data_IF_395181099318
#
_entry.id   IF_395181099318
#
_cell.length_a   1.000
_cell.length_b   1.000
_cell.length_c   1.000
_cell.angle_alpha   90.00
_cell.angle_beta   90.00
_cell.angle_gamma   90.00
#
_symmetry.space_group_name_H-M   'P 1'
#
loop_
_entity.id
_entity.type
_entity.pdbx_description
1 polymer ?
#
# COMPACT_ATOMS: atom_id res chain seq x y z
N UNK A 1 -40.13 40.37 -19.88
CA UNK A 1 -40.72 39.26 -20.58
C UNK A 1 -39.11 38.46 -20.51
N UNK A 2 -38.69 38.55 -19.20
CA UNK A 2 -36.96 37.88 -19.27
C UNK A 2 -37.66 36.17 -19.08
N UNK A 3 -36.65 35.62 -20.20
CA UNK A 3 -36.60 33.77 -20.60
C UNK A 3 -35.32 33.63 -19.74
N UNK A 4 -35.80 33.03 -18.63
CA UNK A 4 -35.10 31.79 -17.72
C UNK A 4 -35.26 30.76 -18.24
N UNK A 5 -33.85 30.70 -19.02
CA UNK A 5 -33.39 28.86 -19.36
C UNK A 5 -31.64 29.20 -18.50
N UNK A 6 -32.36 28.51 -17.34
CA UNK A 6 -31.31 27.77 -16.60
C UNK A 6 -30.61 26.63 -17.14
N UNK A 7 -28.95 26.69 -17.57
CA UNK A 7 -28.66 25.37 -17.77
C UNK A 7 -28.03 24.90 -16.72
N UNK A 8 -28.96 23.78 -16.08
CA UNK A 8 -28.69 23.12 -15.19
C UNK A 8 -27.49 21.88 -16.01
N UNK A 9 -26.27 22.14 -15.63
CA UNK A 9 -25.00 21.77 -16.08
C UNK A 9 -25.03 20.84 -14.94
N UNK A 10 -25.90 19.68 -14.99
CA UNK A 10 -24.92 18.49 -14.38
C UNK A 10 -23.83 18.07 -14.88
N UNK A 11 -22.93 18.15 -13.92
CA UNK A 11 -21.44 17.53 -14.68
C UNK A 11 -21.45 16.06 -14.46
N UNK A 12 -21.21 15.18 -15.39
CA UNK A 12 -21.91 13.80 -15.31
C UNK A 12 -20.45 13.47 -14.54
N UNK A 13 -20.43 12.44 -13.97
CA UNK A 13 -19.56 11.71 -12.63
C UNK A 13 -18.20 11.26 -13.91
N UNK A 14 -17.93 11.31 -15.28
CA UNK A 14 -17.55 10.61 -16.11
C UNK A 14 -16.08 11.32 -16.36
N UNK A 15 -15.48 12.40 -16.40
CA UNK A 15 -14.56 13.06 -16.23
C UNK A 15 -13.32 13.14 -15.74
N UNK A 16 -13.31 12.55 -14.51
CA UNK A 16 -11.96 13.27 -13.54
C UNK A 16 -11.02 11.96 -14.70
N UNK A 17 -10.21 12.74 -15.04
CA UNK A 17 -8.82 12.51 -15.93
C UNK A 17 -8.23 11.36 -14.79
N UNK A 18 -7.46 10.61 -15.17
CA UNK A 18 -6.27 9.78 -14.04
C UNK A 18 -5.53 10.54 -13.78
N UNK A 19 -5.30 10.48 -12.73
CA UNK A 19 -4.19 11.22 -12.44
C UNK A 19 -2.74 10.41 -11.68
N UNK A 20 -1.06 11.07 -11.39
CA UNK A 20 -0.21 10.18 -11.02
C UNK A 20 -0.57 9.23 -9.89
N UNK A 21 0.16 8.59 -9.80
CA UNK A 21 0.13 7.70 -8.57
C UNK A 21 1.64 7.08 -8.31
N UNK A 22 2.07 7.70 -6.68
CA UNK A 22 3.33 7.03 -6.80
C UNK A 22 3.28 5.86 -5.67
N UNK A 23 3.94 5.19 -6.11
CA UNK A 23 4.00 3.27 -5.45
C UNK A 23 4.95 3.36 -4.78
N UNK A 24 5.27 3.52 -3.36
CA UNK A 24 6.91 3.25 -2.69
C UNK A 24 6.74 1.51 -2.45
N UNK A 25 7.84 1.21 -2.24
CA UNK A 25 8.38 -0.26 -1.97
C UNK A 25 7.51 -1.45 -3.02
N UNK A 26 7.06 -0.67 -3.90
CA UNK A 26 6.12 -1.95 -4.83
C UNK A 26 6.59 -2.45 -6.17
N UNK A 27 7.77 -3.14 -5.68
CA UNK A 27 8.91 -4.26 -6.90
C UNK A 27 7.83 -4.78 -7.36
N UNK A 28 6.58 -5.20 -7.71
CA UNK A 28 5.94 -6.03 -8.30
C UNK A 28 5.02 -5.64 -9.25
N UNK A 29 4.95 -3.99 -9.04
CA UNK A 29 3.84 -3.20 -8.82
C UNK A 29 2.46 -4.48 -8.79
N UNK A 30 2.18 -5.07 -8.30
CA UNK A 30 0.64 -5.56 -8.03
C UNK A 30 -0.23 -4.85 -7.30
N UNK A 31 0.11 -3.92 -6.46
CA UNK A 31 -0.54 -2.57 -5.55
C UNK A 31 -0.66 -1.95 -6.73
N UNK A 32 0.09 -1.53 -7.32
CA UNK A 32 -0.38 -0.37 -8.05
C UNK A 32 -1.18 -1.15 -9.84
N UNK A 33 -1.30 -1.97 -9.87
CA UNK A 33 -1.66 -2.89 -11.45
C UNK A 33 -2.86 -2.14 -12.07
N UNK A 34 -3.99 -2.30 -11.09
CA UNK A 34 -4.90 -1.71 -11.67
C UNK A 34 -5.55 -0.26 -11.77
N UNK A 35 -4.62 0.56 -11.23
CA UNK A 35 -4.42 2.16 -11.31
C UNK A 35 -3.99 1.97 -12.77
N UNK A 36 -2.55 1.13 -13.19
CA UNK A 36 -1.96 1.63 -14.42
C UNK A 36 -3.04 1.07 -15.31
N UNK A 37 -3.92 -0.24 -15.35
CA UNK A 37 -4.63 -0.67 -16.16
C UNK A 37 -5.77 -0.31 -16.90
N UNK A 38 -6.29 1.26 -15.90
CA UNK A 38 -7.03 1.77 -16.18
C UNK A 38 -6.76 3.30 -16.41
N UNK A 39 -6.06 3.35 -16.83
CA UNK A 39 -5.15 4.86 -17.30
C UNK A 39 -4.25 5.66 -16.63
N UNK A 40 -3.86 5.10 -14.76
CA UNK A 40 -3.52 6.56 -13.97
C UNK A 40 -1.40 6.22 -14.69
N UNK A 41 -0.89 6.92 -14.71
CA UNK A 41 0.56 6.74 -14.80
C UNK A 41 1.17 6.96 -13.35
N UNK A 42 1.37 5.89 -13.26
CA UNK A 42 2.13 5.08 -12.00
C UNK A 42 3.93 5.25 -11.50
N UNK A 43 4.37 6.16 -11.22
CA UNK A 43 5.69 5.71 -10.57
C UNK A 43 6.07 5.05 -9.46
N UNK A 44 7.14 3.23 -9.72
CA UNK A 44 7.08 3.04 -8.63
C UNK A 44 8.38 3.64 -8.53
N UNK A 45 8.91 3.68 -6.92
CA UNK A 45 10.11 3.72 -6.37
C UNK A 45 10.35 3.10 -5.39
N UNK A 46 11.21 1.72 -5.60
CA UNK A 46 11.85 0.49 -5.24
C UNK A 46 13.69 0.85 -5.34
N UNK A 47 14.29 0.21 -4.18
CA UNK A 47 15.81 -0.08 -4.66
C UNK A 47 15.82 -1.34 -5.39
N UNK A 48 15.29 -2.13 -5.71
CA UNK A 48 15.43 -3.20 -6.36
C UNK A 48 15.28 -2.31 -8.11
N UNK A 49 14.62 -1.73 -8.08
CA UNK A 49 14.20 -0.76 -9.50
C UNK A 49 15.46 0.66 -9.68
N UNK A 50 16.56 0.10 -8.89
CA UNK A 50 17.80 0.87 -9.00
C UNK A 50 17.03 2.76 -8.20
N UNK A 51 15.90 2.83 -7.39
CA UNK A 51 15.89 4.36 -6.73
C UNK A 51 15.72 3.83 -5.31
N UNK A 52 16.69 4.59 -4.78
CA UNK A 52 16.70 4.65 -3.13
C UNK A 52 16.14 5.23 -2.66
N UNK A 53 15.01 5.37 -1.79
CA UNK A 53 13.69 6.09 -1.60
C UNK A 53 14.80 7.57 -0.56
N UNK A 54 15.79 7.09 -0.09
CA UNK A 54 16.31 7.65 1.26
C UNK A 54 17.10 8.66 0.16
N UNK A 55 17.77 8.95 -0.73
CA UNK A 55 18.22 9.54 -1.94
C UNK A 55 17.17 10.03 -2.84
N UNK A 56 16.17 9.81 -2.87
CA UNK A 56 15.39 10.41 -3.94
C UNK A 56 14.69 11.60 -3.65
N UNK A 57 15.06 11.70 -5.00
CA UNK A 57 14.66 13.75 -5.16
C UNK A 57 13.11 14.40 -5.18
N UNK A 58 12.49 13.50 -4.84
CA UNK A 58 10.91 13.91 -5.03
C UNK A 58 10.65 15.12 -4.76
N UNK A 59 10.86 16.04 -4.27
CA UNK A 59 11.18 17.75 -4.47
C UNK A 59 11.30 18.22 -6.01
N UNK A 60 11.43 17.55 -6.79
CA UNK A 60 11.72 18.01 -7.98
C UNK A 60 10.47 17.70 -8.98
N UNK A 61 9.52 17.09 -8.36
CA UNK A 61 7.58 16.95 -8.74
C UNK A 61 7.01 18.16 -8.15
N UNK A 62 5.96 19.15 -8.66
CA UNK A 62 5.35 19.82 -8.24
C UNK A 62 4.39 19.33 -7.22
N UNK A 63 4.08 20.01 -5.81
CA UNK A 63 2.89 19.36 -4.65
C UNK A 63 1.86 18.61 -4.75
N UNK A 64 1.56 18.73 -6.34
CA UNK A 64 -0.24 18.22 -6.15
C UNK A 64 0.54 17.21 -7.93
N UNK A 65 1.13 17.19 -8.20
CA UNK A 65 1.79 15.87 -9.10
C UNK A 65 1.17 14.67 -9.00
N UNK A 66 1.12 13.89 -7.81
CA UNK A 66 0.39 12.98 -7.60
C UNK A 66 -0.77 13.13 -6.77
N UNK A 67 -1.82 12.26 -7.45
CA UNK A 67 -3.34 12.49 -6.69
C UNK A 67 -3.17 11.14 -5.51
N UNK A 68 -2.70 10.29 -5.55
CA UNK A 68 -2.47 8.88 -5.10
C UNK A 68 -1.19 8.15 -4.28
N UNK A 69 -0.98 8.01 -3.33
CA UNK A 69 0.25 7.07 -2.64
C UNK A 69 0.02 5.81 -2.08
N UNK A 70 0.58 5.04 -2.45
CA UNK A 70 0.64 3.43 -2.31
C UNK A 70 1.97 3.41 -1.37
N UNK A 71 2.01 2.69 -0.21
CA UNK A 71 3.22 2.29 0.60
C UNK A 71 3.29 1.21 0.93
N UNK A 72 3.80 0.55 0.66
CA UNK A 72 4.88 -1.30 1.21
C UNK A 72 5.58 -1.41 1.69
N UNK A 73 6.04 -0.50 3.00
CA UNK A 73 6.63 -0.53 3.87
C UNK A 73 7.44 -1.82 4.29
N UNK A 74 8.57 -2.06 4.12
CA UNK A 74 9.24 -3.38 4.73
C UNK A 74 9.31 -3.53 5.58
N UNK A 75 8.86 -5.03 5.69
CA UNK A 75 8.58 -5.42 7.06
C UNK A 75 9.16 -6.17 8.21
N UNK A 76 10.62 -6.35 7.49
CA UNK A 76 11.47 -7.02 8.28
C UNK A 76 11.31 -7.08 9.25
N UNK A 77 12.17 -5.51 10.36
CA UNK A 77 11.92 -5.30 11.23
C UNK A 77 10.70 -4.70 12.18
N UNK A 78 9.91 -4.96 11.59
CA UNK A 78 8.28 -4.89 12.03
C UNK A 78 7.54 -5.48 12.52
N UNK A 79 7.26 -6.43 11.37
CA UNK A 79 6.34 -7.46 11.90
C UNK A 79 6.40 -8.60 12.79
N UNK A 80 5.27 -8.82 13.15
CA UNK A 80 5.39 -9.94 14.69
C UNK A 80 5.75 -11.48 14.12
N UNK A 81 5.87 -11.84 13.07
CA UNK A 81 6.93 -12.85 12.90
C UNK A 81 8.32 -13.16 12.98
N UNK A 82 8.53 -11.86 12.90
CA UNK A 82 10.37 -11.30 13.16
C UNK A 82 10.70 -11.30 14.58
N UNK A 83 9.49 -11.24 15.48
CA UNK A 83 9.85 -10.92 16.77
C UNK A 83 10.88 -11.45 17.76
N UNK A 84 11.58 -12.66 17.50
CA UNK A 84 12.74 -13.33 17.63
C UNK A 84 14.02 -12.67 17.64
N UNK A 85 14.10 -11.81 16.52
CA UNK A 85 15.21 -10.89 16.14
C UNK A 85 14.84 -9.46 16.60
N UNK A 86 13.96 -9.05 17.14
CA UNK A 86 13.79 -7.63 17.78
C UNK A 86 14.72 -6.88 18.30
N UNK A 87 15.26 -7.52 19.13
CA UNK A 87 16.53 -7.37 20.49
C UNK A 87 17.61 -7.10 19.68
N UNK A 88 18.32 -8.20 18.66
CA UNK A 88 19.57 -8.09 17.76
C UNK A 88 19.05 -6.93 17.22
N UNK A 89 18.17 -6.80 16.61
CA UNK A 89 18.00 -6.02 15.12
C UNK A 89 17.91 -4.71 16.01
N UNK A 90 17.94 -4.28 17.20
CA UNK A 90 17.51 -2.93 17.82
C UNK A 90 19.12 -2.49 17.86
N UNK A 91 19.61 -3.55 18.44
CA UNK A 91 20.82 -3.21 19.19
C UNK A 91 22.19 -3.39 18.02
N UNK A 92 21.52 -3.65 17.20
CA UNK A 92 22.49 -3.32 15.48
C UNK A 92 21.93 -2.24 14.85
N UNK A 93 21.09 -1.33 14.87
CA UNK A 93 20.65 0.05 14.06
C UNK A 93 19.92 -0.64 13.20
N UNK A 94 19.10 -1.60 12.62
CA UNK A 94 18.54 -2.11 11.54
C UNK A 94 17.53 -1.12 11.71
N UNK A 95 16.52 -1.51 12.88
CA UNK A 95 15.66 -0.83 13.58
C UNK A 95 15.14 0.10 13.30
N UNK A 96 16.43 0.97 13.37
CA UNK A 96 17.00 2.36 13.08
C UNK A 96 16.57 2.87 11.38
N UNK A 97 16.96 2.39 11.13
CA UNK A 97 17.38 2.19 9.28
C UNK A 97 15.34 2.33 8.75
N UNK A 98 14.83 0.63 9.08
CA UNK A 98 13.77 0.80 8.82
C UNK A 98 12.94 2.21 9.27
N UNK A 99 13.02 2.91 10.47
CA UNK A 99 12.27 3.62 11.08
C UNK A 99 12.64 4.82 10.37
N UNK A 100 13.77 5.20 9.59
CA UNK A 100 14.23 6.18 8.47
C UNK A 100 13.57 6.03 7.31
N UNK A 101 13.13 4.78 6.82
CA UNK A 101 12.59 4.71 5.87
C UNK A 101 11.27 5.06 5.91
N UNK A 102 10.63 4.49 7.00
CA UNK A 102 9.09 5.18 7.46
C UNK A 102 8.84 6.44 7.27
N UNK A 103 9.63 7.61 8.43
CA UNK A 103 9.86 7.96 8.21
C UNK A 103 10.31 9.33 7.05
N UNK A 104 10.88 8.88 6.24
CA UNK A 104 11.11 8.86 4.59
C UNK A 104 9.56 9.46 3.72
N UNK A 105 8.86 8.12 4.20
CA UNK A 105 7.73 7.86 3.50
C UNK A 105 6.89 9.08 3.90
N UNK A 106 6.88 9.01 5.18
CA UNK A 106 5.24 10.45 5.68
C UNK A 106 5.78 11.81 5.24
N UNK A 107 7.60 11.52 5.30
CA UNK A 107 7.80 13.21 5.02
C UNK A 107 7.32 13.63 3.22
N UNK A 108 7.20 12.60 2.26
CA UNK A 108 6.94 12.38 1.02
C UNK A 108 5.61 12.44 0.93
N UNK A 109 4.57 11.96 1.98
CA UNK A 109 3.06 12.03 2.13
C UNK A 109 2.89 13.37 2.08
N UNK A 110 3.38 14.37 3.34
CA UNK A 110 3.27 15.49 4.17
C UNK A 110 3.65 16.33 2.61
N UNK A 111 4.78 16.27 1.96
CA UNK A 111 5.04 17.27 0.82
C UNK A 111 4.21 17.26 -0.15
N UNK A 112 3.72 16.28 -0.81
CA UNK A 112 2.35 16.13 -1.73
C UNK A 112 1.02 16.34 -0.77
N UNK A 113 0.81 16.31 0.26
CA UNK A 113 -0.63 16.15 0.61
C UNK A 113 -1.89 17.17 0.49
N UNK A 114 -1.34 18.65 -0.39
CA UNK A 114 -2.11 19.61 -0.51
C UNK A 114 -2.77 18.90 -2.24
N UNK A 115 -1.76 18.13 -3.26
CA UNK A 115 -2.81 17.21 -4.48
C UNK A 115 -3.37 16.19 -3.88
N UNK A 116 -3.22 15.63 -2.89
CA UNK A 116 -3.45 13.95 -2.57
C UNK A 116 -4.50 13.85 -2.25
N UNK A 117 -5.78 13.07 -2.98
CA UNK A 117 -7.12 13.05 -2.63
C UNK A 117 -7.21 12.15 -1.58
N UNK A 118 -5.70 10.90 -1.65
CA UNK A 118 -5.73 9.85 -0.19
C UNK A 118 -4.24 9.34 -0.24
N UNK A 119 -3.51 8.47 0.53
CA UNK A 119 -2.73 8.12 0.49
C UNK A 119 -2.45 6.88 1.96
N UNK A 120 -2.06 5.80 1.25
CA UNK A 120 -2.05 4.46 2.48
C UNK A 120 -0.66 3.87 2.58
N UNK A 121 -0.17 3.45 3.84
CA UNK A 121 0.23 2.78 4.15
C UNK A 121 0.07 1.29 4.64
N UNK A 122 0.89 0.31 4.06
CA UNK A 122 0.77 -1.14 4.50
C UNK A 122 2.05 -1.52 5.01
N UNK A 123 1.51 -2.61 6.14
CA UNK A 123 2.08 -3.17 7.01
C UNK A 123 1.92 -4.23 7.86
N UNK A 124 2.21 -5.52 7.72
CA UNK A 124 1.51 -6.52 8.51
C UNK A 124 1.68 -6.31 10.16
N UNK A 125 0.74 -6.85 10.85
CA UNK A 125 0.59 -6.91 12.19
C UNK A 125 1.74 -6.91 12.57
N UNK A 126 2.25 -5.81 13.40
CA UNK A 126 3.45 -5.62 14.15
C UNK A 126 3.75 -4.43 15.31
N UNK A 127 5.15 -4.02 15.18
CA UNK A 127 5.46 -3.14 15.85
C UNK A 127 5.64 -1.32 15.42
N UNK A 128 5.16 -1.25 14.29
CA UNK A 128 5.86 -0.03 13.56
C UNK A 128 5.11 1.28 14.26
N UNK A 129 3.83 0.93 14.29
CA UNK A 129 2.80 1.68 15.24
C UNK A 129 3.43 2.50 16.51
N UNK A 130 4.32 1.79 16.98
CA UNK A 130 4.82 1.47 18.37
C UNK A 130 5.83 2.53 17.93
N UNK A 131 6.74 2.04 17.40
CA UNK A 131 8.28 2.76 17.17
C UNK A 131 8.13 4.46 16.15
N UNK A 132 7.16 4.52 15.32
CA UNK A 132 7.21 5.24 14.48
C UNK A 132 5.27 5.98 14.66
N UNK A 133 5.56 6.30 15.37
CA UNK A 133 3.85 6.55 16.02
C UNK A 133 2.92 7.69 15.22
N UNK A 134 3.51 8.29 14.63
CA UNK A 134 4.00 9.58 13.47
C UNK A 134 2.62 8.85 12.07
N UNK A 135 2.60 7.20 11.90
CA UNK A 135 1.81 6.46 11.34
C UNK A 135 0.55 7.10 11.78
N UNK A 136 0.24 7.09 12.95
CA UNK A 136 -1.29 7.47 13.43
C UNK A 136 -2.04 6.45 13.65
N UNK A 137 -3.26 6.06 13.57
CA UNK A 137 -4.39 5.02 14.16
C UNK A 137 -4.44 4.23 12.52
N UNK A 138 -4.73 3.06 13.07
CA UNK A 138 -4.57 1.83 12.43
C UNK A 138 -6.33 2.27 11.62
N UNK A 139 -6.17 2.29 10.17
CA UNK A 139 -7.40 2.56 9.92
C UNK A 139 -8.43 1.16 9.51
N UNK A 140 -7.65 0.19 9.18
CA UNK A 140 -7.96 -1.13 8.54
C UNK A 140 -6.80 -2.26 9.02
N UNK A 141 -8.16 -3.31 9.44
CA UNK A 141 -7.09 -4.80 9.68
C UNK A 141 -7.70 -5.86 8.73
N UNK A 142 -7.08 -6.19 8.28
CA UNK A 142 -7.70 -7.13 6.94
C UNK A 142 -6.20 -8.84 6.73
N UNK A 143 -7.02 -9.16 5.99
CA UNK A 143 -6.47 -11.09 5.50
C UNK A 143 -6.50 -11.01 4.08
N UNK A 144 -6.05 -11.49 3.72
CA UNK A 144 -6.29 -11.87 2.10
C UNK A 144 -7.22 -12.69 1.66
N UNK A 145 -7.60 -13.12 2.30
CA UNK A 145 -9.42 -14.15 1.65
C UNK A 145 -10.41 -13.42 2.27
N UNK A 146 -10.56 -11.75 2.73
CA UNK A 146 -11.41 -11.20 2.98
C UNK A 146 -11.89 -10.54 1.27
N UNK A 147 -10.68 -10.58 1.40
CA UNK A 147 -11.14 -10.02 0.03
C UNK A 147 -10.58 -10.43 -1.91
N UNK A 148 -10.54 -11.67 -1.55
CA UNK A 148 -10.33 -12.83 -2.91
C UNK A 148 -10.90 -13.29 -3.60
N UNK A 149 -12.66 -12.84 -3.03
CA UNK A 149 -13.72 -13.04 -3.35
C UNK A 149 -13.84 -11.91 -4.91
N UNK A 150 -13.22 -10.85 -5.17
CA UNK A 150 -13.06 -10.14 -6.33
C UNK A 150 -12.21 -10.68 -7.45
N UNK A 151 -11.29 -11.65 -7.15
CA UNK A 151 -10.81 -12.37 -8.20
C UNK A 151 -11.30 -13.59 -8.97
N UNK A 152 -11.18 -13.77 -10.55
CA UNK A 152 -12.05 -15.48 -11.10
C UNK A 152 -11.29 -16.42 -10.52
N UNK A 153 -9.91 -15.98 -10.10
CA UNK A 153 -9.90 -17.48 -9.23
C UNK A 153 -9.65 -16.94 -7.87
N UNK A 154 -9.71 -17.22 -6.40
CA UNK A 154 -9.58 -16.71 -5.38
C UNK A 154 -8.96 -17.76 -4.76
N UNK A 155 -8.36 -19.24 -5.22
CA UNK A 155 -7.96 -19.51 -4.45
C UNK A 155 -6.61 -19.41 -3.90
N UNK A 156 -6.00 -19.06 -4.43
CA UNK A 156 -4.46 -18.58 -4.29
C UNK A 156 -4.44 -17.57 -3.00
N UNK A 157 -5.29 -16.69 -3.17
CA UNK A 157 -5.41 -15.68 -1.87
C UNK A 157 -6.55 -16.15 -0.69
N UNK A 158 -7.01 -17.28 -0.38
CA UNK A 158 -7.81 -17.82 0.47
C UNK A 158 -7.07 -18.26 1.78
N UNK A 159 -6.18 -17.18 2.02
CA UNK A 159 -4.81 -17.80 3.41
C UNK A 159 -5.15 -16.48 4.46
N UNK A 160 -4.71 -16.70 5.47
CA UNK A 160 -4.45 -15.71 6.67
C UNK A 160 -3.22 -14.97 6.65
N UNK A 161 -3.01 -13.11 6.70
CA UNK A 161 -1.84 -12.67 6.61
C UNK A 161 -2.74 -11.64 7.14
N UNK A 162 -2.78 -11.44 8.98
CA UNK A 162 -3.19 -10.64 9.13
C UNK A 162 -1.85 -8.79 8.87
N UNK A 163 -2.99 -7.95 7.78
CA UNK A 163 -2.13 -6.82 7.22
C UNK A 163 -2.79 -5.52 8.14
N UNK A 164 -2.03 -4.55 8.19
CA UNK A 164 -2.76 -3.56 9.34
C UNK A 164 -2.38 -2.51 7.87
N UNK A 165 -3.55 -1.03 7.60
CA UNK A 165 -3.45 0.13 6.89
C UNK A 165 -3.55 1.20 8.20
N UNK A 166 -2.60 2.46 7.32
CA UNK A 166 -2.55 3.83 7.68
C UNK A 166 -3.35 4.22 7.11
N UNK A 167 -3.45 5.56 7.40
CA UNK A 167 -3.72 6.75 6.15
C UNK A 167 -4.93 7.44 5.85
N UNK A 168 -5.24 8.03 4.98
CA UNK A 168 -6.45 8.54 4.38
C UNK A 168 -6.84 8.44 2.93
N UNK A 169 -8.00 7.44 3.12
CA UNK A 169 -8.52 6.67 2.36
C UNK A 169 -10.21 6.24 2.49
N UNK A 170 -10.73 6.14 1.34
CA UNK A 170 -11.98 5.52 1.25
C UNK A 170 -11.90 3.54 1.62
N UNK A 171 -12.79 3.30 2.47
CA UNK A 171 -12.56 2.20 2.58
C UNK A 171 -13.19 1.26 1.40
N UNK A 172 -11.97 0.50 1.71
CA UNK A 172 -12.48 -1.06 0.24
C UNK A 172 -13.47 -1.90 1.19
N UNK A 173 -14.72 -2.25 0.41
CA UNK A 173 -15.40 -3.24 0.21
C UNK A 173 -15.11 -4.72 -0.06
N UNK A 174 -15.02 -5.67 1.09
CA UNK A 174 -14.41 -6.86 1.14
C UNK A 174 -15.82 -7.76 0.44
N UNK A 175 -14.82 -8.69 -0.43
CA UNK A 175 -15.90 -9.65 -0.70
C UNK A 175 -15.07 -10.80 -0.37
N UNK A 176 -15.72 -11.39 0.98
CA UNK A 176 -15.09 -12.83 1.75
C UNK A 176 -15.08 -13.97 0.80
N UNK A 177 -13.97 -14.67 0.93
CA UNK A 177 -14.18 -15.97 0.70
C UNK A 177 -13.72 -16.98 1.96
N UNK A 178 -13.85 -18.03 2.13
CA UNK A 178 -13.07 -18.95 3.08
C UNK A 178 -11.64 -19.04 2.85
N UNK A 179 -11.41 -18.92 4.57
CA UNK A 179 -9.63 -19.12 5.05
C UNK A 179 -9.44 -20.45 4.50
N UNK A 180 -8.81 -21.12 3.62
CA UNK A 180 -8.20 -22.33 3.41
C UNK A 180 -6.58 -22.64 4.05
N UNK A 181 -6.02 -21.80 4.60
CA UNK A 181 -4.68 -22.15 4.81
C UNK A 181 -4.26 -21.17 5.79
N UNK A 182 -3.78 -21.35 6.86
CA UNK A 182 -3.26 -20.91 7.82
C UNK A 182 -1.70 -19.86 7.54
N UNK A 183 -2.07 -18.16 7.59
CA UNK A 183 -0.66 -17.71 7.60
C UNK A 183 0.94 -18.42 8.04
N UNK A 184 0.64 -18.86 8.91
CA UNK A 184 2.24 -19.74 9.85
C UNK A 184 2.44 -21.11 8.42
N UNK A 185 1.36 -21.62 7.75
CA UNK A 185 1.28 -22.73 6.93
C UNK A 185 1.86 -22.02 5.44
N UNK A 186 1.60 -21.07 5.23
CA UNK A 186 2.01 -20.44 3.64
C UNK A 186 3.61 -20.47 3.97
N UNK A 187 3.81 -19.66 5.13
CA UNK A 187 5.27 -19.39 5.13
C UNK A 187 5.68 -20.51 5.34
N UNK A 188 5.68 -21.63 5.52
CA UNK A 188 6.30 -22.82 6.02
C UNK A 188 6.42 -23.59 4.59
N UNK A 189 5.58 -23.14 3.63
CA UNK A 189 5.65 -23.91 1.91
C UNK A 189 6.27 -22.47 1.23
N UNK A 190 6.64 -21.96 1.61
CA UNK A 190 7.66 -20.80 1.18
C UNK A 190 8.90 -20.67 1.87
N UNK A 191 9.60 -21.40 2.54
CA UNK A 191 10.58 -20.98 3.53
C UNK A 191 12.10 -21.08 2.68
N UNK A 192 12.49 -19.67 3.21
CA UNK A 192 13.66 -19.40 2.72
C UNK A 192 14.42 -17.91 3.17
N UNK A 193 15.85 -17.76 2.71
CA UNK A 193 16.19 -16.42 2.88
C UNK A 193 16.91 -16.10 1.58
N UNK A 194 16.25 -16.74 0.83
CA UNK A 194 16.31 -15.84 -0.97
C UNK A 194 16.00 -15.11 -1.23
N UNK A 195 16.09 -13.88 -1.93
CA UNK A 195 15.58 -12.59 -2.59
C UNK A 195 14.25 -12.68 -2.95
N UNK A 196 14.02 -13.75 -3.71
CA UNK A 196 13.15 -14.51 -3.92
C UNK A 196 12.24 -14.51 -3.67
N UNK A 197 12.02 -15.34 -2.25
CA UNK A 197 11.36 -15.81 -1.44
C UNK A 197 10.68 -14.35 -0.53
N UNK A 198 11.75 -13.57 -0.51
CA UNK A 198 11.37 -12.13 0.60
C UNK A 198 10.04 -11.48 -0.82
N UNK A 199 10.64 -11.38 -1.80
CA UNK A 199 9.77 -10.77 -2.92
C UNK A 199 8.68 -11.49 -3.40
N UNK A 200 8.25 -12.93 -2.77
CA UNK A 200 7.54 -13.46 -3.13
C UNK A 200 5.78 -12.99 -1.64
N UNK A 201 6.89 -13.37 -0.90
CA UNK A 201 5.73 -13.39 0.55
C UNK A 201 5.61 -11.47 0.74
N UNK A 202 6.17 -10.35 0.07
CA UNK A 202 5.80 -8.84 0.22
C UNK A 202 4.72 -8.44 -0.79
N UNK A 203 4.18 -9.18 -1.55
CA UNK A 203 3.50 -9.21 -2.78
C UNK A 203 2.00 -8.95 -1.88
N UNK A 204 1.26 -7.70 -2.62
CA UNK A 204 0.02 -6.86 -1.94
C UNK A 204 -0.60 -7.84 -2.62
N UNK A 205 -1.57 -8.60 -1.81
CA UNK A 205 -2.85 -9.21 -2.49
C UNK A 205 -3.66 -8.90 -3.76
N UNK A 206 -3.86 -9.42 -4.91
CA UNK A 206 -4.66 -8.98 -6.20
C UNK A 206 -6.04 -8.38 -5.70
N UNK A 207 -7.04 -9.21 -5.02
CA UNK A 207 -7.28 -8.93 -4.56
C UNK A 207 -8.44 -7.50 -4.09
N UNK A 208 -7.17 -7.82 -2.67
CA UNK A 208 -6.93 -6.56 -1.82
C UNK A 208 -6.70 -5.24 -2.99
N UNK A 209 -5.71 -5.59 -3.74
CA UNK A 209 -5.24 -4.24 -4.44
C UNK A 209 -6.67 -3.91 -5.40
N UNK A 210 -7.49 -4.58 -5.95
CA UNK A 210 -8.71 -4.31 -6.69
C UNK A 210 -9.80 -3.72 -6.14
N UNK A 211 -9.99 -4.40 -5.21
CA UNK A 211 -11.17 -3.98 -3.69
C UNK A 211 -10.69 -2.05 -3.58
N UNK A 212 -9.65 -2.15 -3.13
CA UNK A 212 -8.25 -1.02 -2.75
C UNK A 212 -8.57 0.21 -4.27
N UNK A 213 -8.37 -0.17 -5.27
CA UNK A 213 -8.66 0.47 -6.34
C UNK A 213 -10.04 0.99 -6.67
N UNK A 214 -11.10 0.24 -6.16
CA UNK A 214 -12.35 0.27 -6.68
C UNK A 214 -12.76 1.89 -5.76
N UNK A 215 -12.57 1.51 -4.64
CA UNK A 215 -12.60 2.39 -3.69
C UNK A 215 -12.05 4.25 -3.53
N UNK A 216 -11.00 3.96 -4.64
CA UNK A 216 -10.23 4.72 -3.86
C UNK A 216 -9.68 5.52 -5.81
N UNK A 217 -9.99 5.24 -6.56
CA UNK A 217 -10.41 5.58 -8.15
C UNK A 217 -10.57 7.26 -8.32
#
# INVERSE_FOLDING_TARGET
>A
MFNEKEATGFIEATDIQPGNILSLFDLTGQWSKYYKENGYDVLQVDLQLGIDLMTWEYRKFPRNHFCGILIAEPCTDFARCGAKWFANKDSNGQTYESMALTYKSLAIVSYFNPGLRWWVMENPAGRIHVLCPDVGEIKLMFHPYEFAGWLEDPEPEQYAKETWLWGKFKMPVPKRMPCLVSGMDRHSQVGGKLIETKNFRSKTPMGFAYGFYLANK
#
